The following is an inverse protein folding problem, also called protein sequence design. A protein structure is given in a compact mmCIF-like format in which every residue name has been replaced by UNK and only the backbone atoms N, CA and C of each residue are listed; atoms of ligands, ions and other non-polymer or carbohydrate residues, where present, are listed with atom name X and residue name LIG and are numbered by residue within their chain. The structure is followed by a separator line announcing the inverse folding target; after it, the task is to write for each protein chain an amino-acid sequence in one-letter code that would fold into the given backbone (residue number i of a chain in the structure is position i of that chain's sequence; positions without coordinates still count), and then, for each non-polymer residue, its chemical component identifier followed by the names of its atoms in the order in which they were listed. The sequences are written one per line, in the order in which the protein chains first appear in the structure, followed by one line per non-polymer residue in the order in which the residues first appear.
data_IF_261294679337
#
_entry.id   IF_261294679337
#
_cell.length_a   1.000
_cell.length_b   1.000
_cell.length_c   1.000
_cell.angle_alpha   90.00
_cell.angle_beta   90.00
_cell.angle_gamma   90.00
#
_symmetry.space_group_name_H-M   'P 1'
#
loop_
_entity.id
_entity.type
_entity.pdbx_description
1 polymer ?
#
# COMPACT_ATOMS: atom_id res chain seq x y z
N UNK A 1 17.88 22.91 0.20
CA UNK A 1 18.59 21.62 0.10
C UNK A 1 19.18 20.56 0.69
N UNK A 2 18.22 19.95 1.32
CA UNK A 2 18.84 18.97 2.35
C UNK A 2 19.76 17.53 2.04
N UNK A 3 20.87 17.30 1.39
CA UNK A 3 21.63 16.47 1.23
C UNK A 3 21.98 15.31 2.15
N UNK A 4 21.37 14.23 2.10
CA UNK A 4 21.78 13.23 3.68
C UNK A 4 22.47 12.25 2.67
N UNK A 5 23.68 12.22 3.24
CA UNK A 5 25.30 10.98 2.88
C UNK A 5 24.50 9.92 3.38
N UNK A 6 24.97 8.74 2.68
CA UNK A 6 25.05 7.23 2.53
C UNK A 6 25.03 6.67 4.51
N UNK A 7 25.77 7.37 4.93
CA UNK A 7 26.07 7.27 6.38
C UNK A 7 24.77 7.41 7.42
N UNK A 8 24.78 9.08 7.26
CA UNK A 8 23.46 9.03 7.54
C UNK A 8 22.12 8.85 7.42
N UNK A 9 21.90 8.90 6.57
CA UNK A 9 20.43 7.52 6.26
C UNK A 9 20.64 6.13 6.41
N UNK A 10 21.53 5.51 6.53
CA UNK A 10 21.58 4.60 7.49
C UNK A 10 21.59 4.32 9.02
N UNK A 11 22.20 5.61 9.61
CA UNK A 11 21.79 5.50 10.91
C UNK A 11 20.49 5.97 11.49
N UNK A 12 20.15 6.57 10.12
CA UNK A 12 17.94 6.85 10.75
C UNK A 12 17.51 5.73 10.19
N UNK A 13 18.18 4.80 9.25
CA UNK A 13 17.50 3.28 9.32
C UNK A 13 17.37 2.38 10.42
N UNK A 14 18.53 2.51 10.67
CA UNK A 14 18.58 2.32 12.12
C UNK A 14 17.98 2.52 13.76
N UNK A 15 17.78 3.79 13.22
CA UNK A 15 17.00 4.42 14.14
C UNK A 15 15.54 4.42 14.48
N UNK A 16 14.87 4.09 13.26
CA UNK A 16 13.41 4.19 13.17
C UNK A 16 13.11 2.27 12.75
N UNK A 17 14.34 1.56 13.23
CA UNK A 17 13.84 0.07 12.81
C UNK A 17 13.47 -0.12 11.43
N UNK A 18 14.23 0.21 10.17
CA UNK A 18 13.48 0.52 9.25
C UNK A 18 14.54 -1.04 8.50
N UNK A 19 13.57 -1.81 7.96
CA UNK A 19 13.99 -3.31 6.97
C UNK A 19 14.15 -3.22 5.66
N UNK A 20 14.87 -3.94 5.21
CA UNK A 20 15.23 -4.13 3.45
C UNK A 20 14.29 -4.51 3.32
N UNK A 21 12.89 -4.78 3.72
CA UNK A 21 11.44 -5.11 2.99
C UNK A 21 11.06 -3.35 3.14
N UNK A 22 10.83 -3.16 3.91
CA UNK A 22 10.41 -1.81 4.17
C UNK A 22 11.23 -0.68 2.68
N UNK A 23 12.17 -0.60 2.59
CA UNK A 23 12.96 -0.20 1.51
C UNK A 23 12.67 -1.00 0.13
N UNK A 24 12.05 -1.71 -0.11
CA UNK A 24 11.62 -2.60 -1.60
C UNK A 24 10.53 -2.19 -1.84
N UNK A 25 9.63 -2.37 -0.24
CA UNK A 25 8.24 -1.60 -0.56
C UNK A 25 8.25 -0.49 -1.08
N UNK A 26 8.69 0.70 -0.94
CA UNK A 26 9.15 2.35 -1.20
C UNK A 26 9.54 1.90 -2.53
N UNK A 27 10.61 1.29 -2.76
CA UNK A 27 11.19 1.20 -4.40
C UNK A 27 9.87 0.73 -5.40
N UNK A 28 8.87 -0.02 -5.30
CA UNK A 28 8.05 -0.53 -5.90
C UNK A 28 8.84 -2.10 -6.12
N UNK A 29 9.46 -2.49 -5.49
CA UNK A 29 10.47 -3.52 -5.75
C UNK A 29 9.55 -5.10 -5.10
N UNK A 30 8.86 -4.93 -4.30
CA UNK A 30 7.90 -5.76 -3.89
C UNK A 30 6.34 -5.88 -4.64
N UNK A 31 5.87 -7.27 -5.24
CA UNK A 31 4.62 -7.20 -5.01
C UNK A 31 3.73 -6.28 -4.76
N UNK A 32 2.49 -6.24 -5.63
CA UNK A 32 1.55 -5.52 -4.80
C UNK A 32 0.81 -6.23 -3.92
N UNK A 33 0.21 -6.11 -2.59
CA UNK A 33 -0.44 -6.01 -1.90
C UNK A 33 -1.67 -7.25 -2.09
N UNK A 34 -2.25 -6.64 -2.90
CA UNK A 34 -3.21 -7.18 -3.54
C UNK A 34 -3.42 -8.07 -4.87
N UNK A 35 -2.24 -8.50 -5.26
CA UNK A 35 -1.48 -9.39 -6.12
C UNK A 35 -2.32 -11.08 -5.90
N UNK A 36 -2.66 -11.64 -7.15
CA UNK A 36 -3.70 -12.65 -6.97
C UNK A 36 -4.49 -12.70 -6.22
N UNK A 37 -5.22 -11.47 -5.79
CA UNK A 37 -6.49 -11.29 -5.53
C UNK A 37 -7.50 -11.20 -7.05
N UNK A 38 -9.15 -10.88 -6.91
CA UNK A 38 -9.87 -10.27 -7.75
C UNK A 38 -9.85 -8.80 -7.98
N UNK A 39 -9.01 -8.59 -7.05
CA UNK A 39 -8.98 -6.86 -7.01
C UNK A 39 -7.83 -6.33 -7.95
N UNK A 40 -6.88 -7.52 -7.99
CA UNK A 40 -5.81 -7.25 -8.49
C UNK A 40 -5.54 -8.50 -9.75
N UNK A 41 -6.71 -7.95 -10.62
CA UNK A 41 -6.73 -9.18 -11.90
C UNK A 41 -7.06 -8.32 -13.22
N UNK A 42 -7.40 -9.17 -14.02
CA UNK A 42 -7.44 -8.08 -15.30
C UNK A 42 -9.43 -8.35 -15.40
N UNK A 43 -10.20 -8.80 -15.12
CA UNK A 43 -11.50 -8.68 -14.78
C UNK A 43 -12.33 -7.62 -14.25
N UNK A 44 -13.22 -6.80 -15.10
CA UNK A 44 -14.41 -5.72 -14.19
C UNK A 44 -14.73 -6.01 -12.77
N UNK A 45 -14.47 -5.91 -11.80
CA UNK A 45 -15.14 -6.10 -10.60
C UNK A 45 -16.04 -4.90 -9.95
N UNK A 46 -17.25 -5.45 -9.94
CA UNK A 46 -18.14 -4.48 -9.79
C UNK A 46 -18.50 -4.58 -7.84
N UNK A 47 -18.59 -3.58 -7.68
CA UNK A 47 -18.33 -3.75 -6.14
C UNK A 47 -20.20 -2.60 -5.96
N UNK A 48 -21.13 -3.33 -4.85
CA UNK A 48 -21.95 -2.62 -4.70
C UNK A 48 -22.42 -3.43 -3.12
N UNK A 49 -23.58 -2.14 -2.33
CA UNK A 49 -23.60 -2.47 -1.29
C UNK A 49 -24.28 -3.69 -0.86
N UNK A 50 -25.27 -4.50 -1.93
CA UNK A 50 -26.02 -5.40 -1.75
C UNK A 50 -25.86 -6.79 -2.49
N UNK A 51 -24.23 -6.69 -3.38
CA UNK A 51 -24.08 -7.62 -4.61
C UNK A 51 -25.02 -7.99 -5.61
N UNK A 52 -25.70 -6.65 -6.33
CA UNK A 52 -27.06 -6.87 -7.42
C UNK A 52 -26.19 -5.62 -8.16
N UNK A 53 -26.23 -6.02 -9.01
CA UNK A 53 -25.94 -5.16 -9.77
C UNK A 53 -26.74 -3.62 -10.41
N UNK A 54 -26.71 -3.09 -10.45
CA UNK A 54 -27.41 -1.56 -10.50
C UNK A 54 -28.05 -1.71 -12.24
N UNK A 55 -29.77 -1.49 -12.43
CA UNK A 55 -30.33 -1.42 -13.37
C UNK A 55 -29.65 -1.37 -15.24
N UNK A 56 -29.98 -1.82 -16.07
CA UNK A 56 -29.40 -1.89 -16.96
C UNK A 56 -27.58 -2.46 -17.46
N UNK A 57 -27.28 -2.63 -16.55
CA UNK A 57 -25.56 -3.58 -16.28
C UNK A 57 -25.94 -4.86 -17.31
N UNK A 58 -25.21 -5.24 -18.01
CA UNK A 58 -25.30 -6.95 -18.11
C UNK A 58 -23.74 -7.64 -17.83
N UNK A 59 -24.03 -8.63 -17.08
CA UNK A 59 -22.87 -9.53 -17.35
C UNK A 59 -21.90 -9.71 -18.05
N UNK A 60 -21.00 -9.81 -18.05
CA UNK A 60 -19.61 -10.46 -19.09
C UNK A 60 -19.45 -8.95 -20.28
N UNK A 61 -20.36 -8.14 -20.00
CA UNK A 61 -20.02 -6.90 -20.59
C UNK A 61 -19.63 -5.19 -20.33
N UNK A 62 -20.44 -5.52 -19.13
CA UNK A 62 -20.30 -4.25 -18.11
C UNK A 62 -19.11 -4.43 -17.05
N UNK A 63 -19.53 -6.17 -16.75
CA UNK A 63 -18.73 -6.18 -14.89
C UNK A 63 -18.30 -7.75 -15.51
N UNK A 64 -17.27 -8.59 -14.96
CA UNK A 64 -17.16 -9.93 -14.85
C UNK A 64 -17.53 -10.57 -13.55
N UNK A 65 -17.32 -9.98 -12.29
CA UNK A 65 -17.47 -10.60 -11.14
C UNK A 65 -18.29 -9.31 -10.71
N UNK A 66 -19.18 -9.45 -9.79
CA UNK A 66 -19.98 -9.04 -8.82
C UNK A 66 -19.51 -8.96 -7.29
N UNK A 67 -19.25 -8.32 -6.59
CA UNK A 67 -19.13 -8.46 -4.89
C UNK A 67 -20.04 -7.29 -4.18
N UNK A 68 -20.34 -7.78 -2.88
CA UNK A 68 -20.25 -6.50 -1.86
C UNK A 68 -19.07 -5.51 -1.84
N UNK A 69 -19.43 -4.21 -0.86
CA UNK A 69 -18.49 -3.82 0.28
C UNK A 69 -18.43 -4.32 0.88
N UNK A 70 -18.78 -5.11 1.74
CA UNK A 70 -18.22 -5.91 3.15
C UNK A 70 -17.20 -6.98 2.66
N UNK A 71 -17.66 -7.98 1.49
CA UNK A 71 -16.90 -9.08 0.51
C UNK A 71 -15.09 -8.17 0.00
N UNK A 72 -15.46 -6.66 -0.59
CA UNK A 72 -14.25 -6.32 -0.94
C UNK A 72 -13.19 -5.84 0.12
N UNK A 73 -13.98 -5.02 1.81
CA UNK A 73 -13.04 -5.05 2.87
C UNK A 73 -12.40 -6.16 3.63
N UNK A 74 -13.47 -7.30 3.39
CA UNK A 74 -12.84 -8.53 3.90
C UNK A 74 -11.68 -9.23 2.83
N UNK A 75 -11.88 -8.65 1.76
CA UNK A 75 -10.42 -8.93 0.66
C UNK A 75 -9.33 -8.31 0.75
N UNK A 76 -9.14 -6.78 1.13
CA UNK A 76 -8.21 -5.66 1.26
C UNK A 76 -8.02 -6.44 2.36
N UNK A 77 -8.44 -6.80 3.89
CA UNK A 77 -8.13 -6.68 5.08
C UNK A 77 -7.09 -8.35 5.04
N UNK A 78 -7.45 -8.72 4.24
CA UNK A 78 -7.01 -10.23 4.52
C UNK A 78 -5.70 -10.24 3.41
N UNK A 79 -5.65 -9.50 2.49
CA UNK A 79 -4.61 -9.31 1.74
C UNK A 79 -3.48 -8.72 2.75
N UNK A 80 -4.18 -7.65 2.90
CA UNK A 80 -2.77 -6.80 3.67
C UNK A 80 -2.69 -7.80 5.07
N UNK A 81 -3.12 -8.27 6.15
CA UNK A 81 -2.69 -8.92 6.82
C UNK A 81 -1.75 -10.06 6.25
N UNK A 82 -2.06 -10.70 4.87
CA UNK A 82 -1.13 -12.01 4.41
C UNK A 82 0.63 -11.43 3.92
N UNK A 83 -0.17 -9.68 3.44
CA UNK A 83 1.42 -9.25 2.67
C UNK A 83 2.11 -8.61 4.63
N UNK A 84 1.46 -8.38 5.60
CA UNK A 84 2.11 -7.91 7.06
C UNK A 84 2.91 -9.18 7.20
N UNK A 85 2.14 -10.51 7.21
CA UNK A 85 2.61 -11.69 7.90
C UNK A 85 4.10 -12.10 6.68
N UNK A 86 3.93 -11.74 5.62
CA UNK A 86 4.60 -12.37 4.35
C UNK A 86 6.16 -11.51 4.55
N UNK A 87 6.11 -10.09 4.90
CA UNK A 87 6.81 -9.36 4.45
C UNK A 87 7.58 -8.09 5.60
N UNK A 88 6.59 -8.50 6.25
CA UNK A 88 6.47 -7.77 7.53
C UNK A 88 6.60 -6.28 7.44
N UNK A 89 5.70 -5.63 6.40
CA UNK A 89 6.07 -4.33 5.86
C UNK A 89 4.01 -3.98 6.09
N UNK A 90 3.79 -3.15 6.50
CA UNK A 90 2.03 -2.72 6.53
C UNK A 90 1.98 -1.62 5.49
N UNK A 91 0.98 -1.92 4.25
CA UNK A 91 0.82 -1.40 2.94
C UNK A 91 0.42 -0.28 3.26
N UNK A 92 -0.89 -0.13 4.42
CA UNK A 92 -1.35 1.10 4.52
C UNK A 92 -1.08 1.62 5.50
N UNK A 93 0.30 1.53 6.26
CA UNK A 93 1.00 2.33 6.85
C UNK A 93 2.50 2.26 6.54
N UNK A 94 2.65 2.80 5.45
CA UNK A 94 4.28 2.23 4.90
C UNK A 94 5.35 3.45 5.83
N UNK A 95 6.26 2.62 6.42
CA UNK A 95 7.50 3.84 6.99
C UNK A 95 8.17 4.57 6.57
N UNK A 96 8.37 4.67 4.96
CA UNK A 96 9.22 5.52 4.33
C UNK A 96 8.52 6.28 3.71
N UNK A 97 8.95 7.61 3.33
CA UNK A 97 8.51 8.64 2.48
C UNK A 97 9.48 9.09 1.31
N UNK A 98 9.06 9.26 0.45
CA UNK A 98 9.78 9.83 -1.16
C UNK A 98 10.12 10.95 -0.59
N UNK A 99 11.27 11.60 -0.60
CA UNK A 99 11.73 13.24 -0.19
C UNK A 99 12.73 13.89 -0.92
N UNK A 100 12.60 14.32 -1.89
CA UNK A 100 14.13 14.87 -2.78
C UNK A 100 15.02 13.62 -3.31
N UNK A 101 14.00 12.65 -3.35
CA UNK A 101 14.91 11.07 -4.21
C UNK A 101 15.45 10.50 -2.90
N UNK A 102 15.56 10.94 -1.90
CA UNK A 102 15.43 10.28 -0.36
C UNK A 102 14.10 9.45 0.29
N UNK A 103 14.64 8.14 0.65
CA UNK A 103 13.52 7.23 1.12
C UNK A 103 14.19 8.08 2.63
N UNK A 104 13.22 8.65 3.33
CA UNK A 104 13.09 9.24 4.92
C UNK A 104 11.75 8.49 5.90
N UNK A 105 12.18 7.77 6.99
CA UNK A 105 11.39 7.57 7.79
C UNK A 105 10.40 8.55 7.84
N UNK A 106 9.07 8.40 7.80
CA UNK A 106 7.59 8.50 7.88
C UNK A 106 7.47 9.82 9.11
N UNK A 107 7.85 9.70 10.02
CA UNK A 107 8.18 9.49 11.36
C UNK A 107 9.00 11.00 11.29
N UNK A 108 10.18 11.05 10.99
CA UNK A 108 10.98 12.15 10.50
C UNK A 108 10.72 13.33 9.54
N UNK A 109 9.93 12.50 8.60
CA UNK A 109 9.53 13.68 7.86
C UNK A 109 8.14 14.66 8.54
N UNK A 110 7.13 14.13 9.26
CA UNK A 110 5.97 14.37 10.23
C UNK A 110 7.02 15.58 11.09
N UNK A 111 8.01 15.62 11.23
CA UNK A 111 8.64 16.37 12.66
C UNK A 111 8.98 17.45 11.82
N UNK A 112 9.60 17.25 10.57
CA UNK A 112 9.96 18.51 9.90
C UNK A 112 8.79 19.32 9.58
N UNK A 113 7.63 18.86 9.15
CA UNK A 113 6.62 19.46 8.67
C UNK A 113 6.18 20.00 9.84
N UNK A 114 5.99 19.62 11.07
CA UNK A 114 5.54 20.22 12.36
C UNK A 114 6.26 21.38 13.38
N UNK A 115 7.83 21.58 13.15
CA UNK A 115 8.85 22.00 13.23
C UNK A 115 8.48 23.51 12.41
N UNK A 116 7.99 23.58 11.42
CA UNK A 116 7.71 24.88 10.43
C UNK A 116 6.46 25.58 10.36
N UNK A 117 5.45 25.05 11.66
CA UNK A 117 4.20 25.95 11.78
C UNK A 117 4.11 26.08 13.45
#
# INVERSE_FOLDING_TARGET
DTNYTSEELQDMYRKYNITENDIKFANNELPNFLEGTILSSDSQVLVTEDGKPPEGMEHGKDYDIIITEAEMISIIEKAETDYISKYGVDPSNPKLDEVNGYLIPSEEVAKLFYSVN
#
